data_IF_477148804013
#
_entry.id   IF_477148804013
#
_cell.length_a   1.000
_cell.length_b   1.000
_cell.length_c   1.000
_cell.angle_alpha   90.00
_cell.angle_beta   90.00
_cell.angle_gamma   90.00
#
_symmetry.space_group_name_H-M   'P 1'
#
loop_
_entity.id
_entity.type
_entity.pdbx_description
1 polymer ?
#
# COMPACT_ATOMS: atom_id res chain seq x y z
N UNK A 1 40.02 14.06 61.16
CA UNK A 1 39.70 15.45 60.66
C UNK A 1 39.92 15.08 59.05
N UNK A 2 39.54 15.42 58.11
CA UNK A 2 39.27 15.42 56.75
C UNK A 2 39.23 14.12 56.19
N UNK A 3 37.98 13.88 55.75
CA UNK A 3 37.92 13.03 54.69
C UNK A 3 36.55 13.21 53.89
N UNK A 4 36.63 13.97 52.84
CA UNK A 4 35.76 13.76 51.60
C UNK A 4 34.82 12.89 51.19
N UNK A 5 33.83 13.59 51.49
CA UNK A 5 32.43 13.29 51.06
C UNK A 5 32.31 13.91 49.57
N UNK A 6 32.55 12.64 48.27
CA UNK A 6 32.00 13.20 47.22
C UNK A 6 30.69 13.53 46.91
N UNK A 7 30.18 14.33 46.61
CA UNK A 7 28.94 14.73 46.10
C UNK A 7 28.61 14.10 44.53
N UNK A 8 27.58 13.26 44.12
CA UNK A 8 27.16 12.83 43.05
C UNK A 8 26.28 13.84 42.56
N UNK A 9 26.24 14.39 41.94
CA UNK A 9 25.31 15.51 40.84
C UNK A 9 24.88 14.65 40.14
N UNK A 10 23.60 14.52 39.82
CA UNK A 10 22.70 13.77 39.53
C UNK A 10 22.00 14.91 38.73
N UNK A 11 22.76 14.99 37.19
CA UNK A 11 22.66 16.15 36.30
C UNK A 11 20.77 15.59 35.83
N UNK A 12 20.02 15.24 36.46
CA UNK A 12 18.66 15.28 35.49
C UNK A 12 18.10 16.24 33.93
N UNK A 13 19.06 15.18 32.96
CA UNK A 13 18.76 16.36 31.90
C UNK A 13 17.00 16.12 31.51
N UNK A 14 16.12 16.89 31.60
CA UNK A 14 14.80 16.59 31.12
C UNK A 14 14.55 16.22 30.06
N UNK A 15 14.24 14.98 29.60
CA UNK A 15 13.98 14.50 28.15
C UNK A 15 12.79 14.85 28.14
N UNK A 16 12.93 16.67 27.16
CA UNK A 16 11.65 16.57 26.89
C UNK A 16 11.12 15.83 25.43
N UNK A 17 10.22 15.31 25.59
CA UNK A 17 9.81 14.03 24.33
C UNK A 17 8.45 15.09 23.65
N UNK A 18 8.99 15.86 23.09
CA UNK A 18 8.17 16.20 21.96
C UNK A 18 7.78 14.91 20.88
N UNK A 19 6.55 14.38 21.43
CA UNK A 19 5.39 13.56 20.51
C UNK A 19 4.72 14.80 19.53
N UNK A 20 5.44 15.26 19.06
CA UNK A 20 4.91 15.64 17.18
C UNK A 20 4.25 14.75 17.01
N UNK A 21 2.61 13.95 17.25
CA UNK A 21 2.01 13.12 16.49
C UNK A 21 2.01 14.55 15.27
N UNK A 22 2.28 13.74 14.17
CA UNK A 22 1.72 14.91 13.09
C UNK A 22 0.61 14.04 12.74
N UNK A 23 -0.29 14.85 13.22
CA UNK A 23 -1.99 15.03 12.80
C UNK A 23 -2.06 15.28 11.44
N UNK A 24 -1.64 14.46 10.65
CA UNK A 24 -1.86 14.87 9.13
C UNK A 24 -2.99 15.77 9.14
N UNK A 25 -3.32 16.59 9.06
CA UNK A 25 -4.58 17.36 8.34
C UNK A 25 -5.49 17.05 7.54
N UNK A 26 -6.31 15.50 7.78
CA UNK A 26 -6.53 15.32 6.66
C UNK A 26 -7.51 16.28 6.40
N UNK A 27 -7.84 16.91 5.37
CA UNK A 27 -8.81 17.37 4.39
C UNK A 27 -9.79 17.01 4.07
N UNK A 28 -10.95 17.34 4.65
CA UNK A 28 -12.00 16.63 4.67
C UNK A 28 -12.55 16.77 2.92
N UNK A 29 -13.15 15.86 2.41
CA UNK A 29 -13.37 16.03 1.03
C UNK A 29 -14.96 15.95 1.45
N UNK A 30 -15.57 17.23 0.76
CA UNK A 30 -17.12 17.29 0.33
C UNK A 30 -17.06 16.72 -0.78
N UNK A 31 -17.84 15.67 -1.13
CA UNK A 31 -18.92 15.28 -2.17
C UNK A 31 -19.62 16.42 -2.93
N UNK A 32 -19.78 16.65 -4.27
CA UNK A 32 -20.36 17.17 -5.27
C UNK A 32 -21.35 16.81 -5.28
N UNK A 33 -22.78 17.01 -4.16
CA UNK A 33 -23.96 16.34 -4.66
C UNK A 33 -24.30 17.12 -5.57
N UNK A 34 -24.30 17.57 -6.74
CA UNK A 34 -24.69 18.02 -7.63
C UNK A 34 -24.58 17.10 -9.20
N UNK A 35 -23.78 16.41 -8.63
CA UNK A 35 -23.59 15.00 -9.66
C UNK A 35 -24.61 13.88 -10.31
N UNK A 36 -24.69 13.51 -10.82
CA UNK A 36 -26.29 12.60 -11.22
C UNK A 36 -26.28 11.45 -10.52
N UNK A 37 -24.71 10.69 -9.96
CA UNK A 37 -24.65 9.74 -9.43
C UNK A 37 -23.98 10.16 -7.96
N UNK A 38 -24.10 9.37 -7.12
CA UNK A 38 -23.26 8.81 -5.87
C UNK A 38 -22.91 7.66 -6.02
N UNK A 39 -21.67 7.62 -5.47
CA UNK A 39 -21.19 5.55 -5.30
C UNK A 39 -20.20 5.58 -3.86
N UNK A 40 -20.14 4.28 -3.19
CA UNK A 40 -19.22 4.08 -2.83
C UNK A 40 -18.79 2.61 -3.09
N UNK A 41 -17.23 3.02 -2.90
CA UNK A 41 -16.04 1.90 -3.13
C UNK A 41 -15.49 1.49 -1.90
N UNK A 42 -15.46 0.21 -1.69
CA UNK A 42 -14.96 -0.50 -0.17
C UNK A 42 -14.85 -2.21 -1.42
N UNK A 43 -13.64 -1.80 -1.94
CA UNK A 43 -13.06 -2.49 -2.73
C UNK A 43 -11.54 -3.20 -1.96
N UNK A 44 -11.14 -4.04 -2.23
CA UNK A 44 -9.77 -5.05 -1.62
C UNK A 44 -8.78 -4.38 -2.20
N UNK A 45 -7.45 -4.35 -1.81
CA UNK A 45 -6.42 -4.26 -2.73
C UNK A 45 -6.13 -2.65 -3.19
N UNK A 46 -7.18 -1.64 -3.36
CA UNK A 46 -7.23 -0.41 -3.99
C UNK A 46 -5.34 0.12 -3.68
N UNK A 47 -4.66 0.06 -2.25
CA UNK A 47 -3.50 0.66 -2.02
C UNK A 47 -2.46 -0.28 -2.86
N UNK A 48 -2.42 -1.61 -3.15
CA UNK A 48 -1.66 -2.68 -3.85
C UNK A 48 -1.69 -2.22 -5.45
N UNK A 49 -3.05 -1.81 -6.02
CA UNK A 49 -3.28 -1.45 -7.49
C UNK A 49 -2.78 0.37 -7.80
N UNK A 50 -3.22 1.05 -6.39
CA UNK A 50 -3.46 2.94 -6.50
C UNK A 50 -1.56 3.37 -6.31
N UNK A 51 -0.83 2.73 -5.81
CA UNK A 51 0.77 2.86 -5.18
C UNK A 51 1.84 1.98 -5.91
N UNK A 52 1.64 2.87 -7.16
CA UNK A 52 3.11 2.65 -8.27
C UNK A 52 4.63 3.05 -7.58
N UNK A 53 5.77 1.83 -7.61
CA UNK A 53 6.58 2.02 -6.83
C UNK A 53 6.97 4.08 -6.88
N UNK A 54 7.24 4.69 -6.06
CA UNK A 54 8.09 5.90 -6.09
C UNK A 54 8.96 6.43 -5.20
N UNK A 55 10.31 7.69 -5.49
CA UNK A 55 10.50 8.01 -4.83
C UNK A 55 9.73 9.50 -4.87
N UNK A 56 9.29 10.18 -3.41
CA UNK A 56 8.36 11.31 -3.57
C UNK A 56 9.02 12.48 -2.60
N UNK A 57 9.20 13.72 -3.24
CA UNK A 57 9.81 14.70 -2.29
C UNK A 57 8.66 15.40 -1.52
N UNK A 58 8.95 15.97 -0.44
CA UNK A 58 8.05 16.13 0.61
C UNK A 58 8.53 17.71 1.18
N UNK A 59 8.01 18.04 0.28
CA UNK A 59 8.16 19.81 0.39
C UNK A 59 7.87 20.82 1.69
N UNK A 60 8.46 21.45 2.17
CA UNK A 60 8.60 22.27 3.35
C UNK A 60 7.21 23.12 3.55
N UNK A 61 6.74 23.10 2.82
CA UNK A 61 5.37 23.95 2.63
C UNK A 61 4.66 23.81 0.98
N UNK A 62 3.47 22.89 1.71
CA UNK A 62 2.57 22.22 0.42
C UNK A 62 1.72 23.08 0.08
N UNK A 63 1.59 24.46 0.73
CA UNK A 63 0.15 25.26 0.30
C UNK A 63 1.53 26.15 -0.96
N UNK A 64 2.58 26.52 -1.21
CA UNK A 64 3.26 26.72 -2.06
C UNK A 64 4.16 25.94 -2.86
N UNK A 65 4.51 24.78 -2.41
CA UNK A 65 5.14 23.89 -3.33
C UNK A 65 4.66 22.58 -3.45
N UNK A 66 4.55 21.90 -4.70
CA UNK A 66 3.91 20.65 -4.68
C UNK A 66 4.79 19.25 -4.74
N UNK A 67 4.61 18.59 -4.28
CA UNK A 67 4.93 16.70 -4.39
C UNK A 67 5.55 16.55 -5.53
N UNK A 68 6.82 15.79 -5.83
CA UNK A 68 7.23 15.23 -7.02
C UNK A 68 7.81 14.40 -7.09
N UNK A 69 7.53 13.28 -8.69
CA UNK A 69 8.73 12.19 -8.16
C UNK A 69 10.01 12.24 -8.25
N UNK A 70 10.85 11.48 -8.31
CA UNK A 70 12.48 11.25 -8.26
C UNK A 70 12.54 10.01 -9.20
N UNK A 71 12.96 9.93 -10.20
CA UNK A 71 13.61 8.43 -10.85
C UNK A 71 15.08 8.09 -10.43
N UNK A 72 14.93 7.95 -9.03
CA UNK A 72 16.09 7.81 -8.47
C UNK A 72 16.22 9.41 -6.74
N UNK A 73 17.26 8.41 -5.92
CA UNK A 73 17.81 9.39 -4.54
C UNK A 73 18.69 10.55 -5.52
N UNK A 74 19.63 10.25 -6.45
CA UNK A 74 20.34 11.23 -6.87
C UNK A 74 19.30 12.13 -7.94
N UNK A 75 18.46 12.35 -8.37
CA UNK A 75 17.32 12.88 -9.33
C UNK A 75 17.49 14.47 -8.40
N UNK A 76 17.49 15.65 -9.50
CA UNK A 76 17.66 16.87 -8.53
C UNK A 76 16.65 17.22 -7.76
N UNK A 77 15.49 16.92 -8.02
CA UNK A 77 14.20 17.07 -7.24
C UNK A 77 14.62 16.38 -5.62
N UNK A 78 15.01 15.14 -5.77
CA UNK A 78 15.42 14.78 -4.77
C UNK A 78 16.81 15.16 -3.89
N UNK A 79 17.37 16.14 -4.57
CA UNK A 79 18.81 16.37 -4.16
C UNK A 79 18.39 18.25 -3.89
N UNK A 80 17.58 18.79 -4.10
CA UNK A 80 17.08 19.99 -3.78
C UNK A 80 16.13 19.27 -2.40
N UNK A 81 15.35 18.49 -2.32
CA UNK A 81 14.29 18.28 -1.21
C UNK A 81 15.37 18.08 0.13
N UNK A 82 14.28 18.01 1.11
CA UNK A 82 15.37 17.89 2.78
C UNK A 82 14.67 16.45 3.02
N UNK A 83 13.76 16.22 2.62
CA UNK A 83 12.83 14.80 2.79
C UNK A 83 12.26 14.09 1.86
N UNK A 84 12.26 12.58 1.33
CA UNK A 84 11.77 12.05 0.73
C UNK A 84 10.62 11.00 0.87
N UNK A 85 9.35 10.63 1.00
CA UNK A 85 8.85 9.55 0.75
C UNK A 85 9.18 8.48 0.21
N UNK A 86 9.09 7.40 0.41
CA UNK A 86 9.44 6.00 -0.39
C UNK A 86 8.35 5.08 -0.60
N UNK A 87 8.08 4.25 -1.25
CA UNK A 87 7.03 3.41 -1.79
C UNK A 87 7.40 2.73 -2.90
N UNK A 88 7.62 1.00 -2.19
CA UNK A 88 7.74 0.27 -2.83
C UNK A 88 7.26 -1.49 -2.27
N UNK A 89 6.78 -1.88 -3.80
CA UNK A 89 6.40 -3.07 -3.84
C UNK A 89 8.18 -4.00 -3.62
N UNK A 90 7.87 -4.80 -2.34
CA UNK A 90 9.39 -5.93 -2.47
C UNK A 90 9.38 -6.83 -3.67
N UNK A 91 10.53 -6.71 -4.12
CA UNK A 91 10.64 -8.10 -5.09
C UNK A 91 10.80 -9.44 -4.33
N UNK A 92 11.18 -10.67 -5.32
CA UNK A 92 11.80 -11.68 -4.69
C UNK A 92 12.57 -11.38 -4.34
N UNK A 93 13.24 -12.47 -3.15
CA UNK A 93 15.00 -12.81 -2.82
C UNK A 93 15.71 -12.87 -4.24
N UNK A 94 16.64 -12.72 -4.31
CA UNK A 94 17.77 -13.84 -4.95
C UNK A 94 19.43 -13.25 -4.48
N UNK A 95 20.50 -13.65 -5.58
CA UNK A 95 21.91 -13.78 -5.18
C UNK A 95 22.34 -11.74 -4.94
N UNK A 96 21.31 -11.21 -5.46
CA UNK A 96 21.80 -9.85 -5.49
C UNK A 96 21.06 -8.67 -4.29
N UNK A 97 19.50 -9.38 -4.13
CA UNK A 97 18.49 -8.92 -3.73
C UNK A 97 18.17 -9.82 -2.23
N UNK A 98 19.24 -9.13 -1.47
CA UNK A 98 19.83 -10.17 0.08
C UNK A 98 18.22 -9.89 0.95
N UNK A 99 18.39 -8.51 1.16
CA UNK A 99 17.24 -7.63 2.09
C UNK A 99 16.47 -6.58 1.44
N UNK A 100 15.26 -6.44 1.77
CA UNK A 100 14.16 -5.70 1.67
C UNK A 100 13.39 -6.37 0.16
N UNK A 101 12.83 -7.77 1.05
CA UNK A 101 12.46 -8.69 -0.43
C UNK A 101 11.44 -10.11 0.48
N UNK A 102 11.02 -10.38 -0.97
CA UNK A 102 10.07 -11.52 -0.22
C UNK A 102 10.94 -12.83 -0.64
N UNK A 103 11.25 -13.56 0.62
CA UNK A 103 12.03 -14.45 0.47
C UNK A 103 11.29 -15.97 -0.07
N UNK A 104 10.36 -16.24 0.62
CA UNK A 104 9.07 -17.37 0.24
C UNK A 104 7.97 -16.85 -0.14
N UNK A 105 7.26 -17.51 -0.73
CA UNK A 105 5.84 -17.66 -0.90
C UNK A 105 5.16 -19.13 -0.85
N UNK A 106 4.46 -19.52 0.10
CA UNK A 106 3.82 -21.17 -0.36
C UNK A 106 2.41 -20.93 0.36
N UNK A 107 2.35 -22.26 0.60
CA UNK A 107 0.54 -22.92 0.97
C UNK A 107 0.86 -24.44 2.18
N UNK A 108 -0.16 -24.55 2.88
CA UNK A 108 0.17 -25.72 3.52
C UNK A 108 -1.26 -26.13 3.73
N UNK A 109 -1.12 -27.12 3.39
CA UNK A 109 -2.74 -28.48 3.23
C UNK A 109 -2.77 -28.51 4.90
N UNK A 110 -4.12 -29.26 5.31
CA UNK A 110 -4.32 -29.33 6.31
C UNK A 110 -4.16 -30.70 7.34
N UNK A 111 -3.00 -31.25 5.78
CA UNK A 111 -2.08 -32.49 7.05
C UNK A 111 -0.89 -31.44 7.00
N UNK A 112 -0.58 -30.48 7.39
CA UNK A 112 0.72 -30.07 7.42
C UNK A 112 1.98 -29.72 5.80
N UNK A 113 1.50 -30.20 5.23
CA UNK A 113 2.28 -30.42 3.64
C UNK A 113 2.60 -29.33 3.57
N UNK A 114 3.57 -28.54 2.86
CA UNK A 114 4.13 -27.15 1.94
C UNK A 114 4.43 -27.22 0.71
N UNK A 115 3.73 -26.82 0.35
CA UNK A 115 3.63 -26.21 -1.28
C UNK A 115 4.58 -24.91 -1.72
N UNK A 116 5.71 -24.73 -1.82
CA UNK A 116 6.69 -23.84 -2.07
C UNK A 116 5.99 -23.06 -3.56
N UNK A 117 6.16 -22.22 -3.56
CA UNK A 117 6.03 -21.19 -4.84
C UNK A 117 6.97 -20.70 -5.35
N UNK A 118 6.95 -20.15 -6.64
CA UNK A 118 7.96 -19.73 -7.76
C UNK A 118 7.43 -18.37 -8.44
N UNK A 119 8.58 -17.59 -8.09
CA UNK A 119 8.18 -16.40 -8.61
C UNK A 119 7.54 -16.27 -10.48
N UNK A 120 6.94 -15.63 -11.27
CA UNK A 120 7.08 -16.01 -12.36
C UNK A 120 7.30 -14.86 -12.91
N UNK A 121 6.41 -13.83 -12.95
CA UNK A 121 6.37 -12.01 -13.60
C UNK A 121 6.11 -11.30 -12.77
N UNK A 122 6.91 -9.95 -12.92
CA UNK A 122 6.24 -8.94 -12.26
C UNK A 122 5.43 -8.13 -12.79
N UNK A 123 4.10 -7.54 -12.21
CA UNK A 123 3.02 -6.57 -12.91
C UNK A 123 3.50 -4.98 -12.11
N UNK A 124 3.18 -4.13 -12.91
CA UNK A 124 3.82 -4.77 -14.31
C UNK A 124 5.11 -4.83 -14.18
N UNK A 125 5.68 -5.21 -15.65
CA UNK A 125 7.25 -5.51 -15.20
C UNK A 125 8.21 -4.03 -15.35
N UNK A 126 7.77 -2.81 -15.90
CA UNK A 126 8.60 -1.63 -15.35
C UNK A 126 7.28 -0.74 -15.35
N UNK A 127 8.20 0.58 -14.86
CA UNK A 127 7.64 1.81 -14.63
C UNK A 127 8.29 2.88 -14.90
N UNK A 128 8.14 4.11 -15.86
CA UNK A 128 8.94 5.38 -15.61
C UNK A 128 9.64 5.58 -14.06
N UNK A 129 8.97 5.30 -13.15
CA UNK A 129 9.12 5.27 -11.81
C UNK A 129 9.66 4.56 -11.08
N UNK A 130 10.43 3.40 -11.83
CA UNK A 130 11.04 2.87 -11.33
C UNK A 130 12.75 3.05 -10.68
N UNK A 131 12.82 2.40 -9.82
CA UNK A 131 14.65 3.35 -8.62
C UNK A 131 14.94 2.45 -8.84
N UNK A 132 16.57 2.06 -8.11
CA UNK A 132 16.96 1.05 -7.96
C UNK A 132 17.29 1.32 -6.42
N UNK A 133 17.79 -0.17 -6.17
CA UNK A 133 17.85 -0.34 -4.97
C UNK A 133 19.19 0.37 -3.86
N UNK A 134 18.98 0.84 -3.22
CA UNK A 134 20.36 1.42 -2.22
C UNK A 134 19.90 0.67 -0.78
N UNK A 135 21.13 -0.79 -1.01
CA UNK A 135 21.16 -1.37 0.36
C UNK A 135 21.71 -0.75 1.46
N UNK A 136 23.02 0.73 1.19
CA UNK A 136 23.47 0.91 2.07
C UNK A 136 22.76 2.30 2.59
N UNK A 137 21.69 2.64 2.48
CA UNK A 137 20.98 3.44 2.81
C UNK A 137 19.59 3.20 2.65
N UNK A 138 19.43 1.60 3.27
CA UNK A 138 18.08 0.83 3.23
C UNK A 138 16.88 1.17 2.35
N UNK A 139 17.50 1.78 1.37
CA UNK A 139 15.71 1.78 0.28
C UNK A 139 15.76 0.56 -0.36
N UNK A 140 14.43 0.34 -0.46
CA UNK A 140 14.03 -1.04 -1.19
C UNK A 140 14.63 -1.07 -3.07
N UNK A 141 14.67 -2.14 -4.10
CA UNK A 141 14.33 -1.29 -4.81
C UNK A 141 12.64 -1.20 -5.26
N UNK A 142 12.78 -0.58 -6.38
CA UNK A 142 11.42 -0.07 -6.70
C UNK A 142 11.03 -0.44 -7.91
N UNK A 143 9.94 -1.39 -8.15
CA UNK A 143 9.85 -1.89 -9.07
C UNK A 143 8.60 -2.93 -9.57
N UNK A 144 7.86 -2.66 -10.39
CA UNK A 144 6.44 -2.62 -10.60
C UNK A 144 5.73 -2.69 -9.52
N UNK A 145 4.27 -3.69 -9.05
CA UNK A 145 3.54 -3.58 -8.26
C UNK A 145 3.11 -4.91 -7.66
N UNK A 146 4.54 -5.83 -7.10
CA UNK A 146 4.24 -6.68 -6.75
C UNK A 146 4.52 -8.12 -8.26
N UNK A 147 3.87 -8.97 -8.15
CA UNK A 147 3.75 -9.84 -9.01
C UNK A 147 3.15 -10.97 -8.76
N UNK A 148 3.41 -12.25 -10.22
CA UNK A 148 2.26 -13.45 -10.20
C UNK A 148 3.42 -14.31 -9.40
N UNK A 149 2.77 -15.46 -8.85
CA UNK A 149 3.97 -16.30 -8.43
C UNK A 149 2.61 -18.20 -8.49
N UNK A 150 3.73 -18.85 -8.74
CA UNK A 150 3.15 -20.18 -8.86
C UNK A 150 2.96 -21.05 -7.70
N UNK A 151 1.78 -21.46 -7.35
CA UNK A 151 2.44 -22.60 -6.37
C UNK A 151 1.85 -23.58 -6.99
N UNK A 152 2.92 -24.62 -7.24
CA UNK A 152 2.48 -26.30 -7.55
C UNK A 152 1.76 -27.45 -7.53
N UNK A 153 0.37 -27.84 -7.38
CA UNK A 153 -0.13 -28.58 -6.91
C UNK A 153 -1.13 -27.97 -6.06
N UNK A 154 -1.53 -26.57 -5.99
CA UNK A 154 -2.53 -25.99 -4.87
C UNK A 154 -2.99 -24.84 -6.41
N UNK A 155 -4.46 -25.76 -6.66
CA UNK A 155 -5.34 -25.17 -7.69
C UNK A 155 -6.34 -24.37 -7.46
N UNK A 156 -6.72 -22.60 -7.13
CA UNK A 156 -7.54 -22.24 -7.10
C UNK A 156 -8.80 -22.58 -8.12
N UNK A 157 -9.73 -21.97 -7.11
CA UNK A 157 -11.59 -22.02 -7.95
C UNK A 157 -11.77 -21.57 -9.45
N UNK A 158 -10.43 -20.71 -9.77
CA UNK A 158 -10.24 -20.37 -11.43
C UNK A 158 -9.83 -20.87 -12.13
N UNK A 159 -8.96 -22.28 -11.16
CA UNK A 159 -8.74 -23.42 -12.26
C UNK A 159 -7.14 -23.17 -12.53
N UNK A 160 -6.51 -22.55 -12.32
CA UNK A 160 -4.74 -22.54 -12.10
C UNK A 160 -4.22 -22.06 -11.01
N UNK A 161 -3.06 -22.73 -11.15
CA UNK A 161 -1.71 -22.35 -9.71
C UNK A 161 -1.16 -20.91 -9.54
N UNK A 162 -2.10 -20.17 -10.10
CA UNK A 162 -1.31 -18.79 -10.12
C UNK A 162 -1.77 -17.93 -9.05
N UNK A 163 -0.86 -17.11 -8.31
CA UNK A 163 -1.30 -16.25 -7.29
C UNK A 163 -0.53 -14.60 -7.41
N UNK A 164 -1.29 -13.90 -7.19
CA UNK A 164 -0.68 -12.48 -7.07
C UNK A 164 -0.29 -11.89 -5.63
N UNK A 165 1.12 -11.72 -5.76
CA UNK A 165 1.51 -11.03 -4.35
C UNK A 165 2.38 -10.21 -4.59
N UNK A 166 2.22 -9.08 -3.23
CA UNK A 166 2.75 -8.04 -3.18
C UNK A 166 2.88 -7.90 -1.67
N UNK A 167 4.04 -7.00 -1.34
CA UNK A 167 4.57 -6.54 -0.10
C UNK A 167 5.06 -5.14 -0.08
N UNK A 168 4.03 -4.21 -0.14
CA UNK A 168 4.00 -2.70 -0.02
C UNK A 168 4.48 -2.12 1.37
N UNK A 169 6.03 -1.51 0.60
CA UNK A 169 6.76 -0.89 1.96
C UNK A 169 6.95 0.17 1.54
N UNK A 170 6.59 1.18 2.80
CA UNK A 170 6.99 2.79 2.95
C UNK A 170 7.82 2.73 3.73
N UNK A 171 8.44 4.30 3.65
CA UNK A 171 9.37 4.52 4.35
C UNK A 171 9.68 6.02 4.27
N UNK A 172 10.44 6.88 5.08
CA UNK A 172 10.86 7.97 4.69
C UNK A 172 12.45 8.51 5.48
N UNK A 173 13.14 9.56 4.33
CA UNK A 173 14.46 9.77 4.44
C UNK A 173 14.42 11.22 4.82
N UNK A 174 14.88 11.35 5.62
CA UNK A 174 15.75 13.38 5.68
C UNK A 174 16.62 13.34 5.22
N UNK A 175 17.86 14.45 5.08
CA UNK A 175 18.94 15.04 4.67
C UNK A 175 18.78 16.08 4.53
N UNK A 176 20.13 16.60 4.86
CA UNK A 176 20.18 18.12 4.08
C UNK A 176 19.54 18.56 2.65
N UNK A 177 19.52 19.87 3.06
CA UNK A 177 18.79 20.11 1.44
C UNK A 177 19.57 20.66 0.01
N UNK A 178 19.91 20.36 -0.70
CA UNK A 178 20.79 20.66 -1.97
C UNK A 178 21.96 19.75 -1.91
N UNK A 179 22.24 18.39 -0.95
CA UNK A 179 22.94 17.70 -1.44
C UNK A 179 22.50 16.16 -1.62
N UNK A 180 23.69 15.39 -1.93
CA UNK A 180 22.64 13.59 -2.40
C UNK A 180 22.40 13.05 -1.04
N UNK A 181 22.06 12.05 -1.29
CA UNK A 181 21.93 10.91 -0.28
C UNK A 181 23.55 10.48 0.52
N UNK A 182 24.04 10.40 0.97
CA UNK A 182 24.97 10.04 1.89
C UNK A 182 25.25 8.56 2.39
N UNK A 183 25.09 9.10 4.12
CA UNK A 183 24.94 7.88 5.14
C UNK A 183 23.41 7.72 5.74
N UNK A 184 22.64 8.47 5.44
CA UNK A 184 21.38 8.91 5.81
C UNK A 184 21.30 7.39 5.28
N UNK A 185 20.25 6.96 6.49
CA UNK A 185 19.03 5.70 6.10
C UNK A 185 17.56 5.67 5.91
N UNK A 186 16.91 4.85 5.65
CA UNK A 186 15.53 4.78 4.88
C UNK A 186 15.15 4.57 6.78
N UNK A 187 13.99 5.44 6.99
CA UNK A 187 13.14 4.88 8.48
C UNK A 187 12.10 4.23 7.48
N UNK A 188 11.91 2.50 7.54
CA UNK A 188 11.01 2.23 7.26
C UNK A 188 9.88 2.14 8.54
N UNK A 189 8.44 2.88 7.96
CA UNK A 189 7.43 2.78 8.68
C UNK A 189 6.25 1.91 8.53
N UNK A 190 6.00 1.09 7.25
CA UNK A 190 4.93 0.43 7.39
C UNK A 190 4.96 -1.01 6.23
N UNK A 191 4.12 -1.41 6.68
CA UNK A 191 4.38 -3.12 5.60
C UNK A 191 2.95 -3.56 5.32
N UNK A 192 2.43 -3.19 3.96
CA UNK A 192 1.03 -4.08 3.60
C UNK A 192 1.41 -5.39 2.68
N UNK A 193 0.71 -6.10 3.36
CA UNK A 193 1.17 -7.50 2.29
C UNK A 193 0.13 -8.66 2.17
N UNK A 194 -0.28 -9.13 0.78
CA UNK A 194 -1.60 -9.68 0.32
C UNK A 194 -1.09 -10.87 -0.37
N UNK A 195 -2.18 -12.12 -0.47
CA UNK A 195 -1.87 -13.32 -1.64
C UNK A 195 -3.09 -13.35 -1.92
N UNK A 196 -3.40 -13.39 -3.36
CA UNK A 196 -4.29 -13.00 -3.97
C UNK A 196 -4.62 -14.16 -4.91
N UNK A 197 -5.74 -15.28 -5.55
CA UNK A 197 -5.63 -16.10 -6.09
C UNK A 197 -5.98 -15.39 -7.94
N UNK A 198 -5.27 -15.88 -8.69
CA UNK A 198 -5.33 -14.97 -9.73
C UNK A 198 -6.15 -15.67 -11.25
N UNK A 199 -6.79 -15.06 -12.19
CA UNK A 199 -6.74 -15.30 -13.72
C UNK A 199 -6.18 -14.26 -14.56
N UNK A 200 -5.67 -14.25 -15.67
CA UNK A 200 -4.75 -13.27 -16.37
C UNK A 200 -5.89 -13.65 -17.26
N UNK A 201 -7.08 -12.01 -17.16
CA UNK A 201 -7.50 -11.80 -18.29
C UNK A 201 -7.05 -10.54 -19.42
N UNK A 202 -6.44 -11.20 -20.74
CA UNK A 202 -6.18 -10.20 -22.05
C UNK A 202 -7.88 -8.99 -22.12
N UNK A 203 -6.69 -7.84 -22.95
CA UNK A 203 -7.65 -7.13 -23.08
C UNK A 203 -6.86 -5.76 -23.48
N UNK A 204 -7.49 -4.55 -23.41
CA UNK A 204 -7.32 -3.07 -23.25
C UNK A 204 -6.75 -2.48 -21.86
N UNK A 205 -5.86 -3.56 -20.89
CA UNK A 205 -5.65 -2.67 -20.04
C UNK A 205 -4.29 -2.05 -20.14
N UNK A 206 -4.02 -1.34 -19.23
CA UNK A 206 -3.17 -0.47 -19.36
C UNK A 206 -2.45 -0.70 -17.81
N UNK A 207 -1.15 -0.81 -17.40
CA UNK A 207 -0.65 -0.68 -15.97
C UNK A 207 -0.88 0.81 -15.86
N UNK A 208 -0.82 1.42 -14.43
CA UNK A 208 -1.08 1.77 -13.62
C UNK A 208 0.00 3.18 -14.20
N UNK A 209 -0.59 4.74 -13.88
CA UNK A 209 0.92 5.60 -13.69
C UNK A 209 0.49 6.98 -12.96
N UNK A 210 1.93 6.66 -12.53
CA UNK A 210 1.97 8.05 -11.61
C UNK A 210 1.41 9.33 -11.49
N UNK A 211 1.03 10.50 -11.15
CA UNK A 211 0.58 11.69 -11.14
C UNK A 211 1.22 12.84 -10.15
N UNK A 212 1.95 13.52 -10.18
CA UNK A 212 2.74 14.54 -9.29
C UNK A 212 2.45 15.89 -9.70
N UNK A 213 3.03 16.60 -8.99
CA UNK A 213 3.13 18.42 -9.44
C UNK A 213 3.58 18.61 -10.59
N UNK A 214 3.79 18.20 -11.65
CA UNK A 214 4.07 18.45 -12.61
C UNK A 214 3.03 18.94 -13.79
N UNK A 215 1.73 17.86 -13.23
CA UNK A 215 0.66 18.11 -14.02
C UNK A 215 0.01 19.38 -12.75
N UNK A 216 -0.98 19.82 -13.56
CA UNK A 216 -1.48 20.94 -12.79
C UNK A 216 -2.87 20.82 -12.69
N UNK A 217 -3.28 21.28 -11.45
CA UNK A 217 -5.19 21.46 -11.53
C UNK A 217 -5.75 21.94 -12.62
N UNK A 218 -7.16 21.63 -12.97
CA UNK A 218 -7.66 22.30 -13.86
C UNK A 218 -8.24 23.68 -13.85
N UNK A 219 -7.55 24.22 -12.54
CA UNK A 219 -7.82 25.83 -12.08
C UNK A 219 -6.00 26.47 -12.98
N UNK A 220 -5.44 25.47 -13.10
CA UNK A 220 -3.75 25.76 -13.47
C UNK A 220 -3.17 25.97 -12.41
N UNK A 221 -3.60 25.79 -11.10
CA UNK A 221 -2.74 25.85 -9.96
C UNK A 221 -1.73 24.84 -10.01
N UNK A 222 -0.56 24.40 -8.84
CA UNK A 222 -0.02 23.69 -8.61
C UNK A 222 -0.54 22.25 -7.72
N UNK A 223 -0.60 21.13 -8.49
CA UNK A 223 -1.57 20.41 -7.89
C UNK A 223 -0.29 19.70 -6.69
N UNK A 224 -0.79 20.12 -5.44
CA UNK A 224 -0.24 19.82 -3.81
C UNK A 224 -0.07 18.37 -3.83
N UNK A 225 -0.50 17.81 -4.45
CA UNK A 225 -0.55 15.86 -4.29
C UNK A 225 0.44 15.38 -5.37
N UNK A 226 0.46 13.84 -5.03
CA UNK A 226 0.53 12.78 -6.01
C UNK A 226 -0.71 12.25 -5.82
N UNK A 227 -0.68 10.73 -6.80
CA UNK A 227 -1.87 9.85 -7.46
C UNK A 227 -1.06 8.84 -8.06
N UNK A 228 -2.11 8.00 -8.69
CA UNK A 228 -2.06 7.21 -9.93
C UNK A 228 -3.33 7.52 -10.60
N UNK A 229 -3.23 6.94 -11.97
CA UNK A 229 -3.81 6.98 -12.73
C UNK A 229 -3.99 5.53 -13.54
N UNK A 230 -5.22 5.42 -14.21
CA UNK A 230 -5.40 4.07 -15.23
C UNK A 230 -5.79 4.60 -16.97
N UNK A 231 -5.32 4.41 -18.00
CA UNK A 231 -5.80 4.44 -18.99
C UNK A 231 -6.50 3.19 -19.78
N UNK A 232 -6.63 2.17 -18.76
CA UNK A 232 -7.42 0.84 -19.24
C UNK A 232 -9.08 1.69 -20.32
N UNK A 233 -9.40 0.55 -21.26
CA UNK A 233 -10.28 0.78 -21.84
C UNK A 233 -11.48 -0.32 -21.63
N UNK A 234 -11.06 -1.33 -20.82
CA UNK A 234 -12.34 -2.71 -20.43
C UNK A 234 -13.38 -1.75 -19.26
N UNK A 235 -14.39 -2.70 -19.64
CA UNK A 235 -15.32 -2.00 -18.95
C UNK A 235 -15.44 -2.72 -17.43
N UNK A 236 -14.67 -3.22 -17.55
CA UNK A 236 -14.64 -4.23 -15.85
C UNK A 236 -13.05 -4.11 -15.32
N UNK A 237 -12.45 -3.35 -15.59
CA UNK A 237 -11.11 -2.38 -15.44
C UNK A 237 -10.99 -2.44 -13.95
N UNK A 238 -12.14 -2.16 -13.34
CA UNK A 238 -12.29 -2.08 -11.83
C UNK A 238 -12.14 -2.99 -10.83
N UNK A 239 -12.12 -4.19 -11.77
CA UNK A 239 -12.17 -5.47 -10.86
C UNK A 239 -10.58 -6.33 -11.17
N UNK A 240 -9.80 -5.38 -11.19
CA UNK A 240 -8.49 -5.97 -11.79
C UNK A 240 -8.11 -5.49 -10.48
N UNK A 241 -7.35 -6.92 -9.65
CA UNK A 241 -6.60 -6.77 -8.74
C UNK A 241 -5.24 -5.93 -8.91
N UNK A 242 -4.65 -6.18 -10.12
CA UNK A 242 -3.42 -5.44 -10.14
C UNK A 242 -3.18 -5.41 -12.69
N UNK A 243 -2.81 -4.39 -12.99
CA UNK A 243 -2.82 -3.83 -14.19
C UNK A 243 -1.57 -4.63 -14.60
N UNK A 244 -1.36 -5.11 -15.38
CA UNK A 244 0.09 -5.07 -16.40
C UNK A 244 -0.49 -4.98 -18.04
N UNK A 245 0.76 -4.47 -18.86
CA UNK A 245 0.46 -4.13 -20.23
C UNK A 245 -0.18 -5.08 -21.13
N UNK A 246 -1.75 -4.75 -21.43
CA UNK A 246 -2.60 -5.61 -22.04
C UNK A 246 -3.19 -6.95 -21.64
N UNK A 247 -3.24 -6.98 -20.22
CA UNK A 247 -3.45 -7.75 -19.69
C UNK A 247 -4.44 -6.98 -18.19
N UNK A 248 -4.76 -8.10 -17.31
CA UNK A 248 -5.05 -8.11 -15.91
C UNK A 248 -5.65 -8.84 -15.12
N UNK A 249 -4.95 -9.00 -14.03
CA UNK A 249 -5.07 -10.13 -13.28
C UNK A 249 -6.09 -10.29 -12.13
N UNK A 250 -7.06 -10.85 -12.46
CA UNK A 250 -8.14 -11.22 -11.56
C UNK A 250 -8.67 -12.03 -10.66
N UNK A 251 -9.12 -11.43 -9.62
CA UNK A 251 -9.01 -12.20 -8.41
C UNK A 251 -10.16 -13.46 -8.49
N UNK A 252 -9.68 -14.56 -8.12
CA UNK A 252 -10.73 -16.06 -7.93
C UNK A 252 -10.47 -16.41 -6.85
N UNK A 253 -11.30 -17.16 -6.41
CA UNK A 253 -11.41 -17.80 -4.75
C UNK A 253 -10.42 -18.80 -4.60
N UNK A 254 -10.25 -18.46 -3.13
CA UNK A 254 -9.08 -19.56 -2.72
C UNK A 254 -9.32 -20.87 -2.80
N UNK A 255 -8.49 -22.14 -2.75
CA UNK A 255 -9.24 -23.60 -2.18
C UNK A 255 -9.44 -24.10 -1.11
N UNK A 256 -10.08 -24.68 -0.65
CA UNK A 256 -10.54 -25.01 0.43
C UNK A 256 -9.19 -25.42 1.40
N UNK A 257 -9.31 -25.43 2.69
CA UNK A 257 -8.47 -26.38 4.04
C UNK A 257 -6.50 -26.21 3.04
N UNK A 258 -6.28 -25.10 2.84
CA UNK A 258 -4.75 -24.52 3.06
C UNK A 258 -4.86 -23.32 3.88
N UNK A 259 -4.09 -23.10 4.23
CA UNK A 259 -3.10 -21.83 4.68
C UNK A 259 -1.79 -21.41 3.53
N UNK A 260 -2.01 -19.81 3.62
CA UNK A 260 -1.57 -19.29 2.71
C UNK A 260 -0.29 -18.52 3.26
N UNK A 261 0.64 -18.51 3.23
CA UNK A 261 1.97 -17.86 3.75
C UNK A 261 3.36 -16.96 2.77
N UNK A 262 3.60 -16.08 3.36
CA UNK A 262 5.09 -15.47 2.59
C UNK A 262 5.96 -15.50 3.93
N UNK A 263 7.18 -15.06 3.42
CA UNK A 263 8.51 -14.82 4.35
C UNK A 263 9.20 -14.05 3.74
N UNK A 264 9.19 -12.78 4.66
CA UNK A 264 9.84 -11.04 3.83
C UNK A 264 10.86 -10.97 4.78
N UNK A 265 12.29 -10.50 4.00
CA UNK A 265 13.56 -10.35 4.76
C UNK A 265 13.83 -8.85 4.59
N UNK A 266 13.77 -8.11 5.53
CA UNK A 266 14.05 -6.52 5.78
C UNK A 266 15.14 -6.41 6.39
N UNK A 267 16.01 -5.09 6.14
CA UNK A 267 17.40 -4.89 6.33
C UNK A 267 17.21 -4.02 7.84
N UNK A 268 15.90 -3.33 7.89
CA UNK A 268 16.04 -3.05 9.60
C UNK A 268 14.64 -3.65 9.99
N UNK A 269 14.30 -3.84 11.34
CA UNK A 269 13.42 -4.44 12.00
C UNK A 269 11.79 -3.19 11.84
N UNK A 270 11.00 -3.79 11.63
CA UNK A 270 9.63 -3.28 11.53
C UNK A 270 9.02 -3.29 13.16
N UNK A 271 9.14 -1.33 13.57
CA UNK A 271 8.16 -1.35 14.96
C UNK A 271 6.65 -1.29 14.68
N UNK A 272 5.88 -1.49 15.61
CA UNK A 272 4.38 -1.79 15.75
C UNK A 272 3.93 -2.65 15.94
N UNK A 273 2.60 -2.71 15.34
CA UNK A 273 1.73 -3.66 15.21
C UNK A 273 1.33 -4.23 14.24
N UNK A 274 1.13 -5.09 13.72
CA UNK A 274 0.41 -6.05 12.88
C UNK A 274 -0.91 -6.17 12.76
N UNK A 275 -1.65 -5.94 12.11
CA UNK A 275 -3.40 -6.31 11.76
C UNK A 275 -3.78 -6.36 10.59
N UNK A 276 -4.67 -7.10 10.32
CA UNK A 276 -5.29 -7.56 8.90
C UNK A 276 -6.33 -8.33 9.01
N UNK A 277 -6.58 -8.77 7.47
CA UNK A 277 -8.10 -9.12 7.30
C UNK A 277 -7.61 -10.80 7.25
N UNK A 278 -7.09 -11.67 8.49
CA UNK A 278 -6.18 -13.21 8.48
C UNK A 278 -7.05 -13.84 9.08
N UNK A 279 -7.49 -14.83 9.24
CA UNK A 279 -7.94 -16.14 10.02
C UNK A 279 -7.10 -16.81 10.22
N UNK A 280 -6.64 -17.23 11.90
CA UNK A 280 -6.13 -18.18 12.65
C UNK A 280 -4.23 -17.69 12.28
N UNK A 281 -4.21 -16.38 12.24
CA UNK A 281 -2.74 -16.45 11.80
C UNK A 281 -1.40 -16.96 12.47
N UNK A 282 -0.62 -17.75 11.80
CA UNK A 282 1.06 -18.03 12.56
C UNK A 282 2.07 -17.06 12.03
N UNK A 283 2.40 -16.43 13.21
CA UNK A 283 3.82 -15.34 12.70
C UNK A 283 5.03 -15.61 13.61
N UNK A 284 5.91 -15.92 12.92
CA UNK A 284 6.98 -15.52 13.79
C UNK A 284 8.07 -15.06 13.08
N UNK A 285 8.59 -13.72 13.92
CA UNK A 285 9.41 -12.81 14.12
C UNK A 285 10.95 -13.50 14.29
N UNK A 286 12.23 -13.13 13.28
CA UNK A 286 13.52 -13.46 13.75
C UNK A 286 14.67 -12.52 13.45
N UNK A 287 14.92 -11.86 14.18
CA UNK A 287 16.01 -11.17 13.82
C UNK A 287 17.64 -11.51 13.88
N UNK A 288 18.31 -11.12 12.95
CA UNK A 288 19.55 -11.36 12.64
C UNK A 288 20.83 -10.55 13.57
N UNK A 289 21.86 -10.77 13.47
CA UNK A 289 22.51 -10.07 14.44
C UNK A 289 22.60 -8.87 13.74
N UNK A 290 22.79 -8.32 12.67
CA UNK A 290 22.62 -7.05 11.91
C UNK A 290 21.76 -6.28 11.61
N UNK A 291 20.14 -6.68 12.77
CA UNK A 291 19.34 -5.86 12.49
C UNK A 291 18.22 -6.27 11.61
N UNK A 292 18.49 -6.87 10.60
CA UNK A 292 17.97 -8.08 9.55
C UNK A 292 16.34 -8.21 10.22
N UNK A 293 15.50 -8.22 10.07
CA UNK A 293 14.00 -9.00 10.30
C UNK A 293 13.67 -9.95 9.31
N UNK A 294 13.46 -11.27 9.45
CA UNK A 294 12.92 -12.10 9.02
C UNK A 294 11.56 -12.25 9.21
N UNK A 295 10.26 -11.85 8.63
CA UNK A 295 8.91 -11.65 8.97
C UNK A 295 8.31 -12.47 8.25
N UNK A 296 7.43 -14.07 8.93
CA UNK A 296 6.72 -14.96 8.35
C UNK A 296 5.63 -15.20 8.82
N UNK A 297 4.71 -14.91 8.19
CA UNK A 297 3.08 -15.02 8.75
C UNK A 297 2.72 -16.12 7.39
N UNK A 298 1.64 -17.09 8.18
CA UNK A 298 0.93 -17.66 7.02
C UNK A 298 -0.62 -17.67 7.81
N UNK A 299 -1.72 -17.78 6.95
CA UNK A 299 -3.05 -17.81 7.97
C UNK A 299 -3.77 -18.58 6.89
N UNK A 300 -5.11 -18.71 7.58
CA UNK A 300 -6.66 -19.49 6.43
C UNK A 300 -6.46 -17.93 5.57
N UNK A 301 -7.27 -18.36 4.44
CA UNK A 301 -7.85 -17.10 3.74
C UNK A 301 -9.28 -16.92 4.72
N UNK A 302 -9.55 -15.28 4.11
CA UNK A 302 -11.02 -15.15 4.75
C UNK A 302 -11.97 -14.28 3.80
N UNK A 303 -13.06 -14.88 3.98
CA UNK A 303 -13.97 -13.71 3.17
C UNK A 303 -14.33 -12.39 3.42
N UNK A 304 -14.25 -11.67 2.14
CA UNK A 304 -14.28 -10.34 2.43
C UNK A 304 -15.06 -9.87 1.81
N UNK A 305 -16.35 -8.98 2.17
CA UNK A 305 -17.28 -8.27 1.48
C UNK A 305 -16.55 -7.19 0.44
N UNK A 306 -17.11 -7.16 -0.63
CA UNK A 306 -16.64 -5.57 -1.56
C UNK A 306 -17.71 -4.86 -1.64
N UNK A 307 -17.71 -3.58 -1.78
CA UNK A 307 -19.39 -2.95 -2.28
C UNK A 307 -18.29 -2.08 -3.25
N UNK A 308 -19.14 -2.23 -4.54
CA UNK A 308 -18.85 -0.75 -6.05
C UNK A 308 -20.19 -0.84 -6.72
N UNK A 309 -20.75 -0.18 -6.05
CA UNK A 309 -21.77 0.27 -6.48
C UNK A 309 -22.46 1.96 -6.81
N UNK A 310 -22.99 2.49 -7.91
CA UNK A 310 -23.53 3.54 -7.73
C UNK A 310 -25.11 3.64 -7.62
N UNK A 311 -25.12 5.21 -7.33
CA UNK A 311 -27.06 4.96 -7.06
C UNK A 311 -27.23 6.88 -7.69
N UNK A 312 -28.66 6.98 -7.87
CA UNK A 312 -28.71 8.20 -8.21
C UNK A 312 -28.79 8.95 -7.41
N UNK A 313 -28.01 10.10 -7.74
CA UNK A 313 -28.26 11.01 -6.61
C UNK A 313 -29.82 11.87 -5.66
N UNK A 314 -30.65 11.66 -6.85
CA UNK A 314 -32.17 11.63 -5.95
C UNK A 314 -32.88 10.06 -5.19
N UNK A 315 -31.93 9.38 -5.19
CA UNK A 315 -32.54 8.10 -4.25
C UNK A 315 -31.34 8.18 -3.31
N UNK A 316 -30.73 9.01 -2.89
CA UNK A 316 -30.06 9.20 -1.14
C UNK A 316 -30.77 8.91 -0.81
N UNK A 317 -30.85 8.60 0.66
CA UNK A 317 -31.66 8.71 2.37
C UNK A 317 -31.25 10.20 2.74
N UNK A 318 -32.04 10.83 3.15
CA UNK A 318 -32.21 11.75 4.21
C UNK A 318 -30.83 11.87 4.62
N UNK A 319 -30.73 10.47 5.31
CA UNK A 319 -29.72 10.59 6.49
C UNK A 319 -28.08 10.32 6.27
N UNK A 320 -27.92 9.94 4.26
CA UNK A 320 -27.19 9.84 3.46
C UNK A 320 -26.68 11.14 3.01
N UNK A 321 -27.48 11.83 2.67
CA UNK A 321 -27.50 13.32 2.21
C UNK A 321 -27.06 13.99 3.15
N UNK A 322 -27.09 13.82 4.52
CA UNK A 322 -26.88 14.91 5.51
C UNK A 322 -25.34 14.22 5.90
N UNK A 323 -25.45 13.19 6.28
CA UNK A 323 -23.78 12.12 5.83
C UNK A 323 -22.82 13.14 5.04
N UNK A 324 -23.42 13.34 3.65
CA UNK A 324 -22.41 13.76 2.13
C UNK A 324 -22.41 14.95 2.79
N UNK A 325 -23.04 15.89 2.97
CA UNK A 325 -22.46 17.50 3.06
C UNK A 325 -21.71 17.57 4.67
N UNK A 326 -21.40 16.85 4.60
CA UNK A 326 -20.06 16.99 6.31
C UNK A 326 -18.85 17.10 5.49
N UNK A 327 -18.07 17.84 6.21
CA UNK A 327 -16.54 17.47 6.24
C UNK A 327 -16.37 16.05 6.42
N UNK A 328 -16.24 15.34 5.96
CA UNK A 328 -16.00 14.06 6.10
C UNK A 328 -13.96 13.62 5.51
N UNK A 329 -13.09 13.14 6.51
CA UNK A 329 -11.90 12.77 5.84
C UNK A 329 -12.51 11.30 4.96
N UNK A 330 -12.44 11.32 3.94
CA UNK A 330 -11.90 10.38 2.78
C UNK A 330 -11.81 10.67 1.78
N UNK A 331 -11.41 9.84 0.69
CA UNK A 331 -10.62 9.61 -0.59
C UNK A 331 -12.32 9.81 -1.68
N UNK A 332 -12.44 10.97 -2.42
CA UNK A 332 -13.50 11.05 -3.71
C UNK A 332 -12.73 10.74 -4.66
N UNK A 333 -13.27 10.10 -5.94
CA UNK A 333 -12.78 9.81 -7.43
C UNK A 333 -14.00 9.34 -8.02
N UNK A 334 -14.03 10.07 -9.62
CA UNK A 334 -15.17 9.32 -10.24
C UNK A 334 -16.53 9.08 -9.53
N UNK A 335 -16.91 10.16 -9.00
CA UNK A 335 -18.40 9.80 -8.17
C UNK A 335 -18.38 8.83 -7.01
N UNK A 336 -17.57 8.19 -6.89
CA UNK A 336 -17.01 7.46 -5.72
C UNK A 336 -16.62 8.17 -4.31
N UNK A 337 -17.43 7.72 -3.26
CA UNK A 337 -16.62 7.76 -1.89
C UNK A 337 -15.39 6.47 -1.41
N UNK A 338 -15.01 6.87 -1.04
CA UNK A 338 -13.54 5.65 -1.11
C UNK A 338 -13.02 5.78 0.40
N UNK A 339 -14.25 5.11 2.05
CA UNK A 339 -13.55 5.49 2.84
C UNK A 339 -12.61 3.88 3.56
N UNK A 340 -11.86 3.66 2.76
CA UNK A 340 -11.06 2.42 2.56
C UNK A 340 -11.75 1.55 3.66
N UNK A 341 -11.16 0.07 3.50
CA UNK A 341 -11.85 -1.06 3.79
C UNK A 341 -11.79 -1.02 5.30
N UNK A 342 -11.57 -0.44 6.20
CA UNK A 342 -11.28 -0.53 7.78
C UNK A 342 -11.70 1.23 8.24
N UNK A 343 -11.96 0.66 9.51
CA UNK A 343 -12.11 1.74 10.23
C UNK A 343 -14.05 2.54 10.61
N UNK A 344 -14.05 3.70 11.41
CA UNK A 344 -15.28 3.65 11.92
C UNK A 344 -16.77 4.65 10.48
N UNK A 345 -15.62 4.83 10.08
CA UNK A 345 -15.80 5.89 8.82
C UNK A 345 -16.45 4.89 7.60
N UNK A 346 -16.08 3.77 7.15
CA UNK A 346 -16.10 2.51 6.15
C UNK A 346 -17.63 1.87 6.98
N UNK A 347 -17.57 1.51 8.10
CA UNK A 347 -18.60 0.62 8.79
C UNK A 347 -19.98 1.65 8.77
N UNK A 348 -19.67 3.39 8.88
CA UNK A 348 -21.02 3.87 9.17
C UNK A 348 -21.83 4.30 7.48
N UNK A 349 -20.55 4.74 6.77
CA UNK A 349 -21.12 4.16 5.51
C UNK A 349 -21.64 3.19 4.58
N UNK A 350 -21.07 2.01 5.08
CA UNK A 350 -21.16 0.97 4.64
C UNK A 350 -23.04 0.63 5.36
N UNK A 351 -23.09 1.16 6.58
CA UNK A 351 -24.17 0.56 7.25
C UNK A 351 -25.96 1.87 6.58
N UNK A 352 -25.02 3.22 6.24
CA UNK A 352 -25.56 3.65 5.27
C UNK A 352 -26.62 3.65 3.77
N UNK A 353 -25.40 2.96 3.35
CA UNK A 353 -25.60 2.40 1.75
C UNK A 353 -26.24 0.97 1.84
N UNK A 354 -26.04 -0.09 2.59
CA UNK A 354 -26.40 -1.26 2.21
C UNK A 354 -28.06 -1.21 1.97
N UNK A 355 -28.74 -0.62 2.38
CA UNK A 355 -29.94 -0.49 2.09
C UNK A 355 -30.53 -0.01 1.06
N UNK A 356 -29.65 1.03 0.12
CA UNK A 356 -29.44 1.13 -0.93
C UNK A 356 -29.42 0.47 -2.18
N UNK A 357 -28.22 -0.03 -1.82
CA UNK A 357 -27.73 -0.94 -2.78
C UNK A 357 -28.35 -2.37 -2.65
N UNK A 358 -29.25 -2.95 -1.66
CA UNK A 358 -29.99 -3.88 -2.01
C UNK A 358 -28.94 -5.32 -1.23
N UNK A 359 -28.23 -4.69 -0.09
CA UNK A 359 -27.18 -5.77 0.51
C UNK A 359 -26.49 -6.49 -0.66
N UNK A 360 -25.92 -5.75 -2.10
CA UNK A 360 -25.52 -6.02 -2.97
C UNK A 360 -23.55 -6.36 -2.57
N UNK A 361 -23.40 -5.86 -1.24
CA UNK A 361 -22.31 -6.84 -0.72
C UNK A 361 -21.41 -8.15 -1.05
N UNK A 362 -20.80 -7.72 -2.83
CA UNK A 362 -20.34 -8.81 -3.66
C UNK A 362 -19.50 -9.66 -3.14
N UNK A 363 -20.32 -11.38 -3.22
CA UNK A 363 -19.60 -12.53 -2.59
C UNK A 363 -17.78 -11.99 -2.77
N UNK A 364 -17.18 -12.77 -1.55
CA UNK A 364 -15.56 -12.67 -1.91
C UNK A 364 -15.23 -13.37 -3.48
N UNK A 365 -14.05 -12.36 -4.01
CA UNK A 365 -13.43 -13.10 -4.91
C UNK A 365 -11.68 -13.00 -4.41
#
# INVERSE_FOLDING_TARGET
MLNSRRLLVATILGFALSLTSINAAVSGVRPDLTQSTQGLSIVENVNFKGSVPNIITVPKDLATQGKYFCVGIDDPKCVAATQFELQSHLPPCDQVILTNCVSSVYAVDASGKKYEGSFQLRVPDSSPLDFPASPKNNIPQGRGQGGVWKIPGVTHQGGNENYYVSALLSGTLQKSADTKVSTEQAYLGSLEAAIVPVNEKRGRYSPQYGQDATQKGVDGSVNGGVGSGNSSLEADKDSCVIYGDGFCEMSQEFPADYRFGMSIKLQSALRGWFHGRIYRPEMSLTSSSDSEQIITIDALPVIVPSIYEQIATSNLSPELRAFLARDVPQGVGGAYLMPGSTGENAFELTKLWLPLIKDKATTSR
#
